data_IF_745104605278
#
_entry.id   IF_745104605278
#
_cell.length_a   1.000
_cell.length_b   1.000
_cell.length_c   1.000
_cell.angle_alpha   90.00
_cell.angle_beta   90.00
_cell.angle_gamma   90.00
#
_symmetry.space_group_name_H-M   'P 1'
#
loop_
_entity.id
_entity.type
_entity.pdbx_description
1 polymer ?
#
# COMPACT_ATOMS: atom_id res chain seq x y z
N UNK A 1 16.91 -17.58 -15.85
CA UNK A 1 17.13 -16.48 -16.72
C UNK A 1 15.97 -16.17 -17.70
N UNK A 2 15.15 -15.43 -18.00
CA UNK A 2 13.87 -15.20 -18.54
C UNK A 2 14.08 -15.31 -20.00
N UNK A 3 13.29 -14.66 -20.92
CA UNK A 3 13.49 -14.98 -22.19
C UNK A 3 15.40 -13.83 -22.47
N UNK A 4 16.19 -14.14 -23.48
CA UNK A 4 17.64 -13.74 -23.35
C UNK A 4 17.47 -12.37 -24.12
N UNK A 5 16.17 -12.67 -25.06
CA UNK A 5 16.06 -11.50 -25.71
C UNK A 5 14.97 -10.41 -25.39
N UNK A 6 14.13 -10.63 -24.21
CA UNK A 6 12.85 -10.44 -24.16
C UNK A 6 12.67 -9.06 -23.88
N UNK A 7 14.24 -8.34 -23.12
CA UNK A 7 13.71 -7.34 -23.01
C UNK A 7 14.50 -5.84 -24.56
N UNK A 8 14.72 -6.87 -25.40
CA UNK A 8 14.62 -6.54 -26.81
C UNK A 8 13.44 -6.39 -27.94
N UNK A 9 12.38 -7.64 -27.32
CA UNK A 9 11.55 -7.54 -28.43
C UNK A 9 10.57 -7.48 -27.95
N UNK A 10 10.15 -7.13 -26.67
CA UNK A 10 8.86 -7.12 -25.61
C UNK A 10 9.02 -5.29 -25.52
N UNK A 11 8.00 -4.57 -25.46
CA UNK A 11 8.09 -3.28 -25.50
C UNK A 11 7.25 -3.76 -24.15
N UNK A 12 7.36 -2.28 -23.10
CA UNK A 12 6.68 -1.99 -22.02
C UNK A 12 5.40 -1.91 -22.43
N UNK A 13 4.22 -2.57 -21.27
CA UNK A 13 2.99 -1.87 -21.08
C UNK A 13 3.05 -2.51 -19.73
N UNK A 14 1.07 -1.17 -19.55
CA UNK A 14 1.05 -1.40 -18.45
C UNK A 14 -0.48 -2.08 -18.45
N UNK A 15 -1.34 -2.22 -17.24
CA UNK A 15 -2.56 -2.25 -16.86
C UNK A 15 -3.49 -1.39 -17.65
N UNK A 16 -4.61 -1.80 -18.73
CA UNK A 16 -5.51 -0.53 -18.91
C UNK A 16 -6.12 -0.26 -17.75
N UNK A 17 -6.62 0.86 -17.67
CA UNK A 17 -7.29 1.40 -16.86
C UNK A 17 -9.22 1.99 -17.37
N UNK A 18 -9.83 1.65 -16.25
CA UNK A 18 -10.87 1.98 -16.73
C UNK A 18 -11.45 3.81 -16.63
N UNK A 19 -11.98 3.48 -17.95
CA UNK A 19 -11.69 4.62 -18.75
C UNK A 19 -12.42 5.96 -17.33
N UNK A 20 -11.89 7.17 -17.91
CA UNK A 20 -12.14 8.75 -17.25
C UNK A 20 -13.32 8.90 -16.35
N UNK A 21 -14.47 8.79 -17.57
CA UNK A 21 -16.14 9.33 -17.18
C UNK A 21 -16.66 8.03 -16.44
N UNK A 22 -16.08 6.86 -16.45
CA UNK A 22 -16.76 5.77 -15.89
C UNK A 22 -16.34 5.74 -14.04
N UNK A 23 -14.61 5.88 -13.55
CA UNK A 23 -14.35 5.81 -12.64
C UNK A 23 -14.67 6.77 -11.65
N UNK A 24 -14.76 8.12 -12.51
CA UNK A 24 -15.34 9.07 -11.00
C UNK A 24 -16.36 9.27 -11.16
N UNK A 25 -17.18 8.30 -11.14
CA UNK A 25 -18.50 8.17 -10.47
C UNK A 25 -18.26 6.74 -9.52
N UNK A 26 -17.41 6.24 -9.18
CA UNK A 26 -17.30 5.04 -8.34
C UNK A 26 -16.13 5.85 -7.60
N UNK A 27 -15.98 4.72 -6.37
CA UNK A 27 -14.71 4.21 -5.25
C UNK A 27 -14.14 3.19 -5.82
N UNK A 28 -14.46 2.40 -6.97
CA UNK A 28 -13.73 1.41 -7.13
C UNK A 28 -12.40 1.34 -7.82
N UNK A 29 -11.72 0.30 -7.28
CA UNK A 29 -10.06 0.62 -7.48
C UNK A 29 -9.93 0.71 -9.18
N UNK A 30 -9.29 1.74 -10.04
CA UNK A 30 -9.62 2.06 -11.54
C UNK A 30 -8.65 1.14 -12.45
N UNK A 31 -8.63 0.00 -12.04
CA UNK A 31 -8.20 -0.61 -12.70
C UNK A 31 -9.50 -2.36 -12.58
N UNK A 32 -9.76 -2.84 -14.00
CA UNK A 32 -10.96 -3.61 -14.20
C UNK A 32 -10.24 -5.22 -13.39
N UNK A 33 -11.34 -5.42 -12.23
CA UNK A 33 -11.28 -7.06 -11.32
C UNK A 33 -9.89 -6.47 -10.73
N UNK A 34 -9.02 -5.53 -10.72
CA UNK A 34 -7.65 -4.90 -9.60
C UNK A 34 -6.62 -4.86 -10.89
N UNK A 35 -5.51 -4.48 -10.37
CA UNK A 35 -4.41 -4.30 -11.02
C UNK A 35 -3.33 -5.77 -11.74
N UNK A 36 -3.52 -6.72 -10.70
CA UNK A 36 -3.33 -7.69 -11.40
C UNK A 36 -3.88 -8.81 -11.68
N UNK A 37 -4.83 -8.85 -11.82
CA UNK A 37 -6.18 -9.92 -12.63
C UNK A 37 -5.85 -8.61 -14.17
N UNK A 38 -5.99 -7.49 -14.12
CA UNK A 38 -5.69 -6.78 -15.86
C UNK A 38 -4.53 -7.05 -16.36
N UNK A 39 -3.87 -7.31 -15.72
CA UNK A 39 -1.82 -7.79 -16.33
C UNK A 39 -1.69 -9.54 -16.66
N UNK A 40 -2.89 -10.47 -16.41
CA UNK A 40 -2.31 -11.87 -16.37
C UNK A 40 -2.71 -11.68 -18.04
N UNK A 41 -3.24 -10.97 -18.81
CA UNK A 41 -2.71 -11.37 -20.52
C UNK A 41 -1.69 -10.67 -20.77
N UNK A 42 -0.88 -10.04 -20.11
CA UNK A 42 0.27 -9.68 -20.69
C UNK A 42 1.33 -9.96 -20.01
N UNK A 43 1.39 -10.61 -18.70
CA UNK A 43 2.60 -10.73 -17.15
C UNK A 43 3.78 -11.54 -18.01
N UNK A 44 3.49 -12.35 -18.47
CA UNK A 44 4.57 -13.86 -18.99
C UNK A 44 5.41 -12.73 -19.64
N UNK A 45 5.03 -12.00 -20.79
CA UNK A 45 6.02 -11.29 -21.60
C UNK A 45 6.15 -9.95 -21.58
N UNK A 46 5.89 -9.36 -20.32
CA UNK A 46 5.99 -8.28 -19.21
C UNK A 46 7.64 -8.36 -18.69
N UNK A 47 7.25 -9.73 -17.48
CA UNK A 47 8.41 -10.50 -16.57
C UNK A 47 9.23 -10.97 -18.03
N UNK A 48 9.27 -10.83 -18.97
CA UNK A 48 10.54 -11.55 -19.75
C UNK A 48 11.27 -10.61 -20.28
N UNK A 49 10.99 -9.11 -20.01
CA UNK A 49 11.82 -8.15 -19.88
C UNK A 49 12.71 -8.49 -18.89
N UNK A 50 12.83 -8.68 -17.91
CA UNK A 50 14.09 -8.76 -17.24
C UNK A 50 14.99 -9.49 -17.56
N UNK A 51 16.26 -8.58 -17.75
CA UNK A 51 17.52 -8.88 -18.43
C UNK A 51 18.49 -10.23 -16.96
N UNK A 52 17.72 -10.20 -15.94
CA UNK A 52 18.49 -10.85 -14.72
C UNK A 52 20.28 -10.20 -15.07
N UNK A 53 19.94 -9.00 -14.22
CA UNK A 53 21.02 -8.82 -14.49
C UNK A 53 21.96 -9.11 -13.14
N UNK A 54 23.23 -9.18 -13.06
CA UNK A 54 24.47 -10.34 -12.49
C UNK A 54 24.41 -9.09 -11.07
N UNK A 55 24.23 -8.12 -11.52
CA UNK A 55 24.19 -6.80 -10.15
C UNK A 55 22.71 -5.83 -10.50
N UNK A 56 21.81 -6.51 -9.31
CA UNK A 56 20.58 -6.33 -9.49
C UNK A 56 20.36 -4.92 -8.81
N UNK A 57 20.30 -3.42 -9.45
CA UNK A 57 19.84 -2.60 -9.06
C UNK A 57 19.01 -2.50 -8.49
N UNK A 58 17.70 -3.26 -8.89
CA UNK A 58 16.25 -3.48 -8.87
C UNK A 58 16.38 -3.73 -7.15
N UNK A 59 17.28 -4.51 -6.59
CA UNK A 59 17.31 -4.96 -5.57
C UNK A 59 17.94 -3.88 -4.55
N UNK A 60 19.04 -2.98 -5.06
CA UNK A 60 19.21 -1.85 -4.20
C UNK A 60 17.87 -0.56 -3.82
N UNK A 61 17.43 -0.83 -5.00
CA UNK A 61 16.60 0.08 -5.24
C UNK A 61 15.15 0.24 -4.42
N UNK A 62 15.40 -1.44 -4.00
CA UNK A 62 13.91 -1.72 -3.03
C UNK A 62 14.12 -1.31 -1.50
N UNK A 63 13.25 -0.90 -0.79
CA UNK A 63 13.79 -0.76 0.69
C UNK A 63 13.73 -2.28 0.91
N UNK A 64 12.67 -3.43 0.36
CA UNK A 64 12.63 -4.18 0.99
C UNK A 64 13.95 -5.71 0.61
N UNK A 65 14.43 -5.36 -0.56
CA UNK A 65 15.48 -6.13 -0.79
C UNK A 65 14.64 -7.05 -1.41
N UNK A 66 13.42 -6.64 -2.11
CA UNK A 66 12.91 -7.80 -3.06
C UNK A 66 13.86 -8.52 -4.09
N UNK A 67 13.60 -9.93 -4.53
CA UNK A 67 14.13 -10.76 -5.31
C UNK A 67 13.80 -10.45 -6.63
N UNK A 68 13.72 -9.22 -7.61
CA UNK A 68 12.96 -9.28 -8.55
C UNK A 68 13.43 -9.89 -9.68
N UNK A 69 14.25 -10.49 -10.05
CA UNK A 69 15.44 -11.02 -11.14
C UNK A 69 14.57 -12.57 -10.95
N UNK A 70 14.44 -13.00 -9.69
CA UNK A 70 13.90 -14.52 -9.33
C UNK A 70 12.79 -14.56 -9.45
N UNK A 71 11.71 -13.85 -9.37
CA UNK A 71 10.39 -14.01 -9.65
C UNK A 71 10.08 -13.68 -10.85
N UNK A 72 10.69 -12.86 -11.90
CA UNK A 72 10.41 -12.24 -12.94
C UNK A 72 10.71 -13.62 -14.10
N UNK A 73 11.44 -14.60 -13.67
CA UNK A 73 11.99 -15.54 -14.42
C UNK A 73 11.14 -16.80 -13.81
N UNK A 74 10.84 -17.00 -12.75
CA UNK A 74 9.62 -17.64 -12.33
C UNK A 74 8.25 -17.42 -13.30
N UNK A 75 7.77 -15.94 -13.02
CA UNK A 75 6.69 -15.72 -13.54
C UNK A 75 6.87 -16.11 -15.59
N UNK A 76 7.56 -16.02 -15.96
CA UNK A 76 8.46 -16.33 -17.19
C UNK A 76 7.95 -17.44 -17.74
N UNK A 77 8.60 -17.96 -16.66
CA UNK A 77 8.41 -20.42 -16.71
C UNK A 77 7.00 -20.83 -16.58
N UNK A 78 5.75 -19.74 -16.30
CA UNK A 78 4.77 -19.87 -15.39
C UNK A 78 4.87 -20.87 -14.25
N UNK A 79 6.13 -20.50 -13.65
CA UNK A 79 6.27 -20.83 -12.10
C UNK A 79 5.23 -20.61 -10.87
N UNK A 80 4.24 -19.83 -11.15
CA UNK A 80 3.26 -19.05 -9.97
C UNK A 80 3.19 -19.10 -8.63
N UNK A 81 3.71 -20.37 -8.07
CA UNK A 81 3.52 -21.25 -6.49
C UNK A 81 5.35 -20.38 -6.47
N UNK A 82 6.14 -20.61 -6.75
CA UNK A 82 7.78 -20.84 -6.96
C UNK A 82 7.82 -19.43 -6.58
N UNK A 83 7.25 -18.48 -7.66
CA UNK A 83 7.01 -16.87 -7.41
C UNK A 83 6.47 -16.44 -6.46
N UNK A 84 5.59 -16.30 -5.83
CA UNK A 84 4.98 -16.50 -4.89
C UNK A 84 5.76 -16.47 -3.61
N UNK A 85 6.47 -18.04 -3.35
CA UNK A 85 7.13 -18.09 -2.49
C UNK A 85 8.59 -16.90 -2.46
N UNK A 86 9.25 -17.12 -3.28
CA UNK A 86 9.93 -16.47 -3.58
C UNK A 86 9.35 -14.70 -3.32
N UNK A 87 8.60 -14.10 -3.52
CA UNK A 87 7.88 -12.82 -3.32
C UNK A 87 7.77 -12.68 -1.87
N UNK A 88 7.80 -13.49 -1.14
CA UNK A 88 7.12 -13.56 0.38
C UNK A 88 8.17 -13.91 1.24
N UNK A 89 9.27 -14.17 0.72
CA UNK A 89 10.49 -14.16 1.36
C UNK A 89 11.04 -12.63 2.11
N UNK A 90 10.57 -11.70 1.67
CA UNK A 90 11.52 -10.22 1.27
C UNK A 90 10.17 -9.36 1.88
N UNK A 91 8.72 -9.66 1.48
CA UNK A 91 7.51 -8.67 1.17
C UNK A 91 6.26 -9.70 2.02
N UNK A 92 5.94 -9.15 3.00
CA UNK A 92 4.83 -9.83 3.94
C UNK A 92 3.50 -9.04 3.13
N UNK A 93 3.43 -7.92 2.85
CA UNK A 93 2.15 -7.67 1.97
C UNK A 93 2.13 -7.45 0.68
N UNK A 94 2.73 -7.92 -0.32
CA UNK A 94 2.87 -7.17 -1.83
C UNK A 94 1.53 -6.66 -2.53
N UNK A 95 0.08 -7.44 -2.44
CA UNK A 95 -1.28 -6.32 -2.20
C UNK A 95 -1.01 -5.29 -2.09
N UNK A 96 -0.54 -4.71 -1.09
CA UNK A 96 0.16 -3.53 -0.29
C UNK A 96 1.00 -2.69 -1.19
N UNK A 97 1.95 -3.12 -1.71
CA UNK A 97 3.04 -2.77 -2.49
C UNK A 97 2.95 -2.62 -3.88
N UNK A 98 2.61 -3.48 -4.17
CA UNK A 98 2.13 -3.14 -5.71
C UNK A 98 1.39 -2.58 -6.17
N UNK A 99 0.55 -2.08 -5.20
CA UNK A 99 -0.58 -0.74 -5.29
C UNK A 99 -0.27 0.30 -5.25
N UNK A 100 0.66 0.77 -4.48
CA UNK A 100 0.67 2.13 -3.46
C UNK A 100 2.37 2.17 -3.54
N UNK A 101 3.53 1.69 -3.59
CA UNK A 101 4.84 1.82 -3.50
C UNK A 101 5.11 2.92 -4.72
N UNK A 102 5.51 3.63 -4.77
CA UNK A 102 6.29 4.41 -6.41
C UNK A 102 6.76 3.85 -6.99
N UNK A 103 7.75 2.45 -6.57
CA UNK A 103 8.29 1.85 -7.19
C UNK A 103 9.90 2.04 -7.58
N UNK A 104 10.81 2.46 -6.73
CA UNK A 104 11.97 3.10 -6.93
C UNK A 104 12.59 1.81 -7.38
N UNK A 105 12.21 0.25 -7.12
CA UNK A 105 13.02 -0.38 -7.92
C UNK A 105 13.03 -0.38 -9.61
N UNK A 106 12.14 -0.14 -10.52
CA UNK A 106 11.53 0.58 -11.27
C UNK A 106 12.88 1.68 -12.02
N UNK A 107 13.02 2.85 -11.09
CA UNK A 107 13.72 3.64 -11.31
C UNK A 107 15.22 3.38 -11.76
N UNK A 108 15.77 2.46 -10.80
CA UNK A 108 16.75 2.07 -10.21
C UNK A 108 16.73 0.84 -11.68
N UNK A 109 15.87 0.29 -12.03
CA UNK A 109 16.01 -0.77 -13.34
C UNK A 109 16.94 -0.65 -14.45
N UNK A 110 17.90 -1.41 -14.73
CA UNK A 110 19.59 -1.09 -15.69
C UNK A 110 18.35 -0.76 -17.09
N UNK A 111 17.63 -1.74 -17.26
CA UNK A 111 16.67 -1.29 -18.60
C UNK A 111 16.27 0.07 -19.06
N UNK A 112 16.23 1.05 -17.85
CA UNK A 112 15.55 2.14 -17.79
C UNK A 112 16.70 3.32 -18.56
N UNK A 113 17.54 2.88 -18.71
CA UNK A 113 18.82 3.60 -19.13
C UNK A 113 18.51 3.70 -20.36
N UNK A 114 18.65 2.89 -20.78
CA UNK A 114 18.03 2.90 -22.95
C UNK A 114 16.69 2.98 -23.43
N UNK A 115 16.44 2.57 -22.23
CA UNK A 115 14.49 1.88 -22.85
C UNK A 115 13.47 2.24 -21.41
N UNK A 116 12.11 1.73 -21.55
CA UNK A 116 11.09 1.69 -20.46
C UNK A 116 11.86 0.77 -19.61
N UNK A 117 12.16 0.99 -18.30
CA UNK A 117 11.96 -0.09 -17.21
C UNK A 117 11.25 -1.48 -17.52
N UNK A 118 11.66 -2.84 -16.77
CA UNK A 118 10.70 -3.87 -16.37
C UNK A 118 9.00 -2.87 -15.50
N UNK A 119 8.18 -3.79 -16.18
CA UNK A 119 6.62 -3.81 -15.23
C UNK A 119 6.98 -4.34 -13.81
N UNK A 120 8.03 -3.92 -13.00
CA UNK A 120 8.20 -4.50 -11.51
C UNK A 120 6.79 -4.49 -10.34
N UNK A 121 6.51 -3.73 -10.69
CA UNK A 121 5.57 -3.33 -9.51
C UNK A 121 4.27 -3.93 -9.92
N UNK A 122 3.82 -4.08 -11.46
CA UNK A 122 2.95 -4.57 -11.94
C UNK A 122 2.90 -6.13 -11.95
N UNK A 123 4.03 -6.35 -12.04
CA UNK A 123 4.52 -8.52 -11.78
C UNK A 123 4.08 -8.40 -10.61
N UNK A 124 5.04 -8.02 -9.48
CA UNK A 124 5.10 -8.33 -7.96
C UNK A 124 3.10 -8.10 -7.70
N UNK A 125 2.09 -7.33 -7.71
CA UNK A 125 1.04 -7.52 -7.69
C UNK A 125 -0.16 -8.35 -8.37
N UNK A 126 0.30 -8.67 -9.84
CA UNK A 126 -0.08 -9.97 -10.22
C UNK A 126 0.16 -11.31 -9.61
N UNK A 127 1.17 -11.71 -9.22
CA UNK A 127 1.53 -12.81 -8.33
C UNK A 127 1.02 -13.02 -6.98
N UNK A 128 0.44 -11.75 -6.35
CA UNK A 128 0.00 -11.69 -5.02
C UNK A 128 -1.53 -11.99 -5.39
N UNK A 129 -2.20 -11.21 -6.42
CA UNK A 129 -3.91 -11.17 -6.77
C UNK A 129 -3.95 -12.19 -7.32
N UNK A 130 -3.30 -13.03 -8.04
CA UNK A 130 -3.58 -14.65 -8.66
C UNK A 130 -3.44 -15.56 -7.40
N UNK A 131 -2.51 -15.18 -6.67
CA UNK A 131 -2.13 -16.24 -5.01
C UNK A 131 -3.74 -16.36 -4.78
N UNK A 132 -4.13 -15.08 -4.10
CA UNK A 132 -5.35 -14.78 -3.71
C UNK A 132 -6.51 -15.73 -4.52
N UNK A 133 -7.02 -15.44 -5.58
CA UNK A 133 -7.92 -15.89 -6.51
C UNK A 133 -7.57 -17.45 -6.91
N UNK A 134 -6.55 -18.00 -6.35
CA UNK A 134 -6.15 -19.68 -6.54
C UNK A 134 -6.25 -20.07 -5.00
N UNK A 135 -6.25 -19.03 -4.14
CA UNK A 135 -6.40 -19.91 -2.80
C UNK A 135 -4.65 -20.08 -1.93
N UNK A 136 -4.05 -19.83 -2.71
CA UNK A 136 -2.79 -20.04 -2.59
C UNK A 136 -1.90 -19.54 -1.31
N UNK A 137 -2.41 -18.33 -0.89
CA UNK A 137 -2.42 -17.54 0.29
C UNK A 137 -3.12 -18.17 1.64
N UNK A 138 -2.65 -18.88 2.33
CA UNK A 138 -3.07 -19.69 3.15
C UNK A 138 -2.36 -19.30 4.69
N UNK A 139 -2.80 -19.30 5.60
CA UNK A 139 -2.29 -18.70 6.79
C UNK A 139 -1.34 -20.02 7.21
N UNK A 140 -0.34 -19.21 8.16
CA UNK A 140 1.24 -19.88 8.38
C UNK A 140 1.29 -20.22 9.93
N UNK A 141 0.45 -20.91 10.61
CA UNK A 141 0.45 -21.05 12.10
C UNK A 141 1.78 -21.80 12.50
N UNK A 142 2.85 -21.44 13.14
CA UNK A 142 4.33 -21.82 13.74
C UNK A 142 3.83 -23.31 14.45
N UNK A 143 4.97 -23.99 14.26
CA UNK A 143 5.01 -25.39 14.64
C UNK A 143 5.24 -25.54 16.29
N UNK A 144 5.88 -24.40 16.33
CA UNK A 144 6.20 -24.37 17.95
C UNK A 144 5.91 -22.87 18.62
N UNK A 145 6.10 -22.87 19.63
CA UNK A 145 5.66 -21.42 20.51
C UNK A 145 6.71 -20.95 21.64
N UNK A 146 7.26 -19.71 21.54
CA UNK A 146 8.31 -19.55 22.47
C UNK A 146 8.13 -19.04 23.90
N UNK A 147 6.79 -18.96 24.34
CA UNK A 147 5.92 -18.35 25.31
C UNK A 147 6.40 -17.03 25.84
N UNK A 148 6.57 -16.27 24.49
CA UNK A 148 6.77 -14.86 24.64
C UNK A 148 5.85 -14.08 24.01
N UNK A 149 5.59 -12.97 24.62
CA UNK A 149 4.37 -12.22 24.35
C UNK A 149 4.96 -10.86 23.64
N UNK A 150 4.76 -10.55 22.47
CA UNK A 150 4.41 -8.76 22.38
C UNK A 150 3.80 -8.03 21.60
N UNK A 151 3.69 -6.50 22.61
CA UNK A 151 2.63 -5.80 22.58
C UNK A 151 3.12 -5.09 20.65
N UNK A 152 2.05 -4.61 19.83
CA UNK A 152 2.44 -3.81 19.11
C UNK A 152 1.72 -2.52 19.18
N UNK A 153 1.97 -1.30 19.20
CA UNK A 153 1.75 -0.09 19.06
C UNK A 153 1.29 -0.15 18.16
N UNK A 154 0.07 0.51 17.31
CA UNK A 154 -0.47 0.77 16.05
C UNK A 154 -0.61 -0.41 14.67
N UNK A 155 -1.71 0.12 14.40
CA UNK A 155 -1.72 -1.44 13.07
C UNK A 155 -1.88 -0.97 11.91
N UNK A 156 -1.09 0.29 11.53
CA UNK A 156 -0.62 0.54 10.54
C UNK A 156 0.68 -0.40 9.47
N UNK A 157 0.99 -0.45 8.41
CA UNK A 157 1.40 -1.09 7.62
C UNK A 157 2.68 -1.94 8.20
N UNK A 158 3.45 -1.02 9.07
CA UNK A 158 4.85 -1.38 9.42
C UNK A 158 4.46 -2.22 11.04
N UNK A 159 3.23 -1.77 12.08
CA UNK A 159 3.34 -2.84 12.51
C UNK A 159 2.21 -4.07 12.40
N UNK A 160 1.57 -4.04 11.22
CA UNK A 160 1.16 -5.36 10.83
C UNK A 160 2.35 -6.30 10.60
N UNK A 161 3.20 -5.77 9.50
CA UNK A 161 4.45 -6.72 9.39
C UNK A 161 5.31 -7.02 10.28
N UNK A 162 5.50 -5.96 11.47
CA UNK A 162 5.85 -6.67 12.93
C UNK A 162 5.11 -8.19 13.37
N UNK A 163 3.73 -7.67 13.35
CA UNK A 163 3.10 -8.52 14.39
C UNK A 163 2.96 -10.05 13.55
N UNK A 164 3.02 -9.79 12.16
CA UNK A 164 2.90 -11.09 11.15
C UNK A 164 4.59 -11.69 11.77
N UNK A 165 4.95 -11.04 10.86
CA UNK A 165 6.65 -11.81 11.36
C UNK A 165 6.63 -12.73 13.03
N UNK A 166 6.79 -11.51 14.07
CA UNK A 166 6.61 -11.98 15.55
C UNK A 166 5.47 -13.15 15.91
N UNK A 167 4.13 -13.09 14.90
CA UNK A 167 3.50 -14.18 15.51
C UNK A 167 4.08 -15.94 14.31
N UNK A 168 4.64 -15.64 13.61
CA UNK A 168 4.91 -16.39 12.44
C UNK A 168 6.06 -17.32 13.20
N UNK A 169 7.58 -16.42 13.69
CA UNK A 169 8.14 -16.79 14.76
C UNK A 169 7.49 -17.22 15.67
N UNK A 170 6.52 -17.91 16.07
CA UNK A 170 5.78 -18.25 17.57
C UNK A 170 5.85 -17.57 18.51
N UNK A 171 5.96 -16.17 18.48
CA UNK A 171 5.22 -15.19 19.51
C UNK A 171 3.91 -14.88 19.58
N UNK A 172 3.83 -15.00 21.13
CA UNK A 172 2.29 -14.48 21.30
C UNK A 172 1.82 -12.86 21.33
N UNK A 173 1.19 -12.48 19.84
CA UNK A 173 1.20 -11.31 19.61
C UNK A 173 0.04 -10.66 19.37
N UNK A 174 0.11 -9.22 20.25
CA UNK A 174 -1.33 -8.37 21.09
C UNK A 174 -1.24 -7.38 19.54
N UNK A 175 -1.77 -6.93 18.79
CA UNK A 175 -1.97 -5.14 18.49
C UNK A 175 -2.73 -4.47 18.65
N UNK A 176 -2.36 -3.45 18.92
CA UNK A 176 -3.24 -2.16 20.02
C UNK A 176 -3.42 -1.45 18.27
N UNK A 177 -4.87 -0.81 18.53
CA UNK A 177 -5.02 0.20 17.25
C UNK A 177 -6.23 1.23 18.36
N UNK A 178 -5.71 2.34 18.56
CA UNK A 178 -6.83 3.45 18.80
C UNK A 178 -7.98 3.81 18.22
N UNK A 179 -7.73 3.53 16.59
CA UNK A 179 -9.46 3.88 15.99
C UNK A 179 -10.05 2.35 16.18
N UNK A 180 -11.56 2.43 15.39
CA UNK A 180 -12.34 1.77 15.40
C UNK A 180 -12.41 0.23 14.74
N UNK A 181 -11.28 0.54 13.63
CA UNK A 181 -10.27 -0.60 12.75
C UNK A 181 -9.07 -0.73 12.45
N UNK A 182 -8.44 -1.77 12.50
CA UNK A 182 -7.02 -2.11 12.01
C UNK A 182 -7.44 -1.84 10.28
N UNK A 183 -5.49 -0.86 10.37
CA UNK A 183 -4.60 -0.37 8.73
C UNK A 183 -4.39 0.90 8.67
N UNK A 184 -4.56 1.09 9.84
CA UNK A 184 -3.93 2.89 9.76
C UNK A 184 -4.19 3.62 8.60
N UNK A 185 -3.24 3.98 8.15
CA UNK A 185 -3.01 5.28 6.98
C UNK A 185 -3.77 4.15 5.66
N UNK A 186 -3.77 2.55 5.62
CA UNK A 186 -3.83 1.84 4.52
C UNK A 186 -5.50 1.81 4.75
N UNK A 187 -6.76 1.75 5.32
CA UNK A 187 -7.91 2.41 5.81
C UNK A 187 -8.16 3.78 5.63
N UNK A 188 -7.62 4.50 6.66
CA UNK A 188 -8.30 6.32 6.74
C UNK A 188 -7.32 7.10 5.73
N UNK A 189 -6.06 6.57 5.13
CA UNK A 189 -5.80 7.70 4.24
C UNK A 189 -5.86 6.86 2.94
N UNK A 190 -5.28 6.19 2.17
CA UNK A 190 -5.58 5.52 1.07
C UNK A 190 -6.99 5.61 0.55
N UNK A 191 -7.74 5.83 -0.43
CA UNK A 191 -8.73 5.92 -1.40
C UNK A 191 -9.14 4.46 -1.83
N UNK A 192 -10.08 3.86 -1.60
CA UNK A 192 -10.60 2.77 -2.38
C UNK A 192 -10.71 2.95 -4.06
N UNK A 193 -10.00 3.93 -4.34
CA UNK A 193 -10.17 3.61 -6.19
C UNK A 193 -8.58 3.43 -6.06
N UNK A 194 -7.85 3.86 -5.11
CA UNK A 194 -6.26 3.09 -5.41
C UNK A 194 -6.06 1.54 -4.40
N UNK A 195 -7.11 1.67 -3.65
CA UNK A 195 -6.78 0.11 -2.63
C UNK A 195 -8.08 0.07 -1.88
N UNK A 196 -8.74 -1.19 -3.13
CA UNK A 196 -10.65 -1.37 -2.06
C UNK A 196 -10.16 -2.04 -0.75
N UNK A 197 -10.78 -1.82 0.43
CA UNK A 197 -10.58 -2.40 1.80
C UNK A 197 -10.86 -3.77 1.66
N UNK A 198 -11.30 -4.38 0.92
CA UNK A 198 -11.34 -5.64 0.91
C UNK A 198 -9.98 -6.37 0.87
N UNK A 199 -9.28 -5.82 -0.06
CA UNK A 199 -7.84 -5.91 0.01
C UNK A 199 -7.06 -6.11 1.44
N UNK A 200 -7.46 -4.84 2.16
CA UNK A 200 -6.69 -4.87 3.33
C UNK A 200 -7.63 -5.59 4.61
N UNK A 201 -8.62 -6.32 4.36
CA UNK A 201 -9.99 -7.00 5.51
C UNK A 201 -9.07 -8.52 5.31
N UNK A 202 -9.26 -9.03 4.37
CA UNK A 202 -8.54 -10.27 3.22
C UNK A 202 -7.60 -10.89 3.97
N UNK A 203 -6.12 -9.90 4.07
CA UNK A 203 -5.06 -10.03 4.84
C UNK A 203 -5.27 -9.84 6.07
N UNK A 204 -6.06 -9.47 7.05
CA UNK A 204 -6.52 -9.20 8.41
C UNK A 204 -6.85 -10.23 8.61
N UNK A 205 -8.24 -10.99 8.43
CA UNK A 205 -8.47 -11.84 8.13
C UNK A 205 -7.49 -13.57 8.48
N UNK A 206 -6.51 -13.26 7.25
CA UNK A 206 -5.18 -14.19 7.53
C UNK A 206 -4.20 -14.11 8.67
N UNK A 207 -4.21 -12.90 9.08
CA UNK A 207 -3.31 -13.07 10.38
C UNK A 207 -3.86 -13.52 11.57
N UNK A 208 -5.60 -13.27 11.52
CA UNK A 208 -6.11 -13.51 12.55
C UNK A 208 -5.92 -14.79 12.90
N UNK A 209 -6.30 -15.49 11.45
CA UNK A 209 -6.09 -16.89 11.24
C UNK A 209 -4.58 -17.54 12.05
N UNK A 210 -3.09 -16.70 11.63
CA UNK A 210 -2.26 -17.37 11.84
C UNK A 210 -1.83 -16.70 12.85
N UNK A 211 -3.12 -16.52 13.92
CA UNK A 211 -2.85 -16.04 15.85
C UNK A 211 -2.34 -14.96 16.20
N UNK A 212 -2.43 -14.31 15.11
CA UNK A 212 -1.98 -12.26 15.55
C UNK A 212 -3.79 -12.17 16.18
N UNK A 213 -3.39 -11.30 17.56
CA UNK A 213 -5.16 -10.51 18.48
C UNK A 213 -4.57 -9.07 17.65
N UNK A 214 -5.86 -8.84 17.44
CA UNK A 214 -6.64 -7.34 17.32
C UNK A 214 -7.41 -6.93 18.45
N UNK A 215 -6.91 -5.71 18.61
CA UNK A 215 -7.29 -4.76 19.82
C UNK A 215 -7.35 -3.17 19.47
N UNK A 216 -9.02 -3.36 19.03
CA UNK A 216 -9.22 -2.06 18.55
C UNK A 216 -10.15 -0.80 19.62
N UNK A 217 -9.69 0.38 19.37
CA UNK A 217 -10.70 1.27 20.17
C UNK A 217 -9.69 1.04 21.81
N UNK A 218 -8.21 1.33 21.16
CA UNK A 218 -7.45 1.21 22.30
C UNK A 218 -6.02 1.98 22.09
N UNK A 219 -6.42 3.27 22.86
CA UNK A 219 -4.93 4.22 22.79
C UNK A 219 -3.92 3.81 23.96
N UNK A 220 -2.63 3.91 23.43
CA UNK A 220 -1.70 3.47 24.71
C UNK A 220 -1.37 4.78 24.67
N UNK A 221 -1.60 5.11 26.18
CA UNK A 221 -0.84 5.99 27.04
C UNK A 221 -2.02 6.86 27.72
N UNK A 222 -3.30 6.44 27.15
CA UNK A 222 -4.57 7.10 27.84
C UNK A 222 -5.44 5.63 28.20
N UNK A 223 -5.62 4.85 27.38
CA UNK A 223 -6.63 3.77 28.16
C UNK A 223 -5.42 2.58 28.98
N UNK A 224 -4.35 2.64 28.27
CA UNK A 224 -3.31 1.41 28.87
C UNK A 224 -2.16 1.90 29.10
N UNK A 225 -1.24 2.49 29.97
CA UNK A 225 0.04 3.26 30.17
C UNK A 225 1.13 2.20 29.16
N UNK A 226 2.70 3.16 29.33
CA UNK A 226 3.45 2.30 28.67
C UNK A 226 4.10 1.15 29.73
N UNK A 227 3.96 1.85 31.27
CA UNK A 227 4.42 1.02 32.45
C UNK A 227 3.44 -0.40 32.26
N UNK A 228 2.16 -0.29 32.63
CA UNK A 228 1.39 -1.56 32.18
C UNK A 228 1.59 -2.15 30.54
N UNK A 229 2.00 -1.79 29.99
CA UNK A 229 2.42 -2.74 28.78
C UNK A 229 3.48 -3.45 28.99
N UNK A 230 4.45 -2.55 29.97
CA UNK A 230 5.99 -3.61 29.80
C UNK A 230 5.49 -4.44 31.23
N UNK A 231 4.79 -4.27 31.91
CA UNK A 231 4.32 -5.16 32.88
C UNK A 231 3.63 -6.66 32.42
N UNK A 232 3.11 -6.20 31.16
CA UNK A 232 2.25 -7.61 30.71
C UNK A 232 2.85 -8.16 29.09
N UNK A 233 3.87 -7.90 29.16
CA UNK A 233 4.55 -8.53 27.86
C UNK A 233 6.01 -8.04 27.67
N UNK A 234 6.59 -9.65 27.52
CA UNK A 234 8.20 -9.25 27.52
C UNK A 234 8.74 -8.23 26.31
N UNK A 235 8.38 -7.89 25.06
CA UNK A 235 8.84 -7.02 24.39
C UNK A 235 7.63 -5.79 23.46
N UNK A 236 7.50 -4.94 23.93
CA UNK A 236 6.73 -3.57 22.84
C UNK A 236 7.51 -2.84 22.26
N UNK A 237 6.45 -2.82 20.63
CA UNK A 237 6.99 -2.53 19.63
C UNK A 237 6.26 -1.10 19.30
N UNK A 238 6.44 -0.02 18.83
CA UNK A 238 5.94 0.94 19.16
C UNK A 238 6.15 1.11 17.36
N UNK A 239 4.57 1.32 16.54
CA UNK A 239 5.02 1.70 15.41
C UNK A 239 3.48 2.53 14.96
N UNK A 240 3.28 3.69 15.86
CA UNK A 240 2.27 4.58 15.87
C UNK A 240 2.01 5.77 14.87
N UNK A 241 3.12 5.84 13.38
CA UNK A 241 2.97 6.29 12.51
C UNK A 241 3.43 7.42 13.00
N UNK A 242 3.43 8.73 11.65
CA UNK A 242 3.42 10.27 11.86
C UNK A 242 1.85 11.03 11.95
N UNK A 243 1.49 10.87 12.91
CA UNK A 243 0.10 11.55 12.88
C UNK A 243 0.02 13.07 13.08
N UNK A 244 0.94 13.67 13.03
CA UNK A 244 0.74 15.14 13.56
C UNK A 244 1.11 15.91 12.10
N UNK A 245 0.57 16.52 11.55
CA UNK A 245 0.68 17.06 10.10
C UNK A 245 1.77 18.29 10.04
N UNK A 246 2.43 18.15 9.14
CA UNK A 246 3.52 19.37 8.81
C UNK A 246 2.44 20.88 8.58
N UNK A 247 3.09 21.93 9.66
CA UNK A 247 2.32 22.91 8.88
C UNK A 247 3.02 23.98 8.04
N UNK A 248 2.26 24.83 7.09
CA UNK A 248 2.05 25.38 5.91
C UNK A 248 2.40 27.12 6.81
N UNK A 249 3.51 27.74 7.06
CA UNK A 249 3.54 28.74 7.55
C UNK A 249 3.21 29.82 6.41
N UNK A 250 1.83 29.84 5.99
CA UNK A 250 1.33 31.06 4.76
C UNK A 250 -0.10 31.94 5.83
N UNK A 251 -0.24 33.31 5.28
CA UNK A 251 -1.21 34.09 5.29
C UNK A 251 -2.26 33.36 4.76
N UNK A 252 -3.44 33.38 5.73
CA UNK A 252 -4.67 32.87 5.42
C UNK A 252 -4.87 31.68 5.82
N UNK A 253 -3.81 30.26 6.24
CA UNK A 253 -4.19 29.22 6.76
C UNK A 253 -5.27 28.70 7.80
N UNK A 254 -5.59 29.52 8.29
CA UNK A 254 -6.73 30.01 9.57
C UNK A 254 -8.11 29.67 8.71
N UNK A 255 -8.06 30.28 7.62
CA UNK A 255 -9.27 30.54 6.99
C UNK A 255 -10.00 29.77 6.71
N UNK A 256 -11.32 29.92 6.65
CA UNK A 256 -12.36 28.66 6.54
C UNK A 256 -12.49 27.91 4.81
N UNK A 257 -12.55 26.73 4.89
CA UNK A 257 -12.43 25.96 4.12
C UNK A 257 -10.72 25.35 3.61
N UNK A 258 -9.51 25.92 4.60
CA UNK A 258 -8.32 25.52 4.27
C UNK A 258 -8.42 24.45 6.01
N UNK A 259 -8.41 22.73 5.12
CA UNK A 259 -8.06 21.59 6.07
C UNK A 259 -6.72 20.71 5.38
N UNK A 260 -6.43 19.76 6.58
CA UNK A 260 -5.43 19.21 6.11
C UNK A 260 -5.79 17.58 5.20
N UNK A 261 -4.90 17.66 4.34
CA UNK A 261 -5.26 16.08 3.53
C UNK A 261 -6.04 14.74 4.30
N UNK A 262 -5.35 14.64 5.51
CA UNK A 262 -5.76 13.65 6.37
C UNK A 262 -7.32 13.80 6.65
N UNK A 263 -7.39 15.01 7.21
CA UNK A 263 -8.83 15.45 7.52
C UNK A 263 -9.56 15.19 6.59
N UNK A 264 -9.13 15.57 5.72
CA UNK A 264 -10.37 15.17 4.15
C UNK A 264 -10.80 14.18 3.96
N UNK A 265 -9.24 12.65 3.64
CA UNK A 265 -9.31 12.07 3.25
C UNK A 265 -9.83 11.08 4.17
N UNK A 266 -9.75 11.25 5.14
CA UNK A 266 -10.75 10.17 6.45
C UNK A 266 -11.76 10.18 6.75
N UNK A 267 -12.22 11.15 6.59
CA UNK A 267 -13.62 11.51 6.23
C UNK A 267 -14.36 10.60 5.53
N UNK A 268 -13.69 10.80 3.70
CA UNK A 268 -14.63 10.17 2.77
C UNK A 268 -14.23 8.87 3.23
N UNK A 269 -13.16 8.38 3.62
CA UNK A 269 -13.12 7.12 3.48
C UNK A 269 -14.04 6.20 4.32
N UNK A 270 -14.00 6.98 5.67
CA UNK A 270 -15.08 6.46 6.41
C UNK A 270 -16.72 6.67 5.83
N UNK A 271 -17.11 7.40 4.88
CA UNK A 271 -18.08 7.41 4.31
C UNK A 271 -18.61 6.72 3.09
N UNK A 272 -17.11 5.82 2.56
CA UNK A 272 -16.86 5.12 1.36
C UNK A 272 -17.71 4.02 2.24
N UNK A 273 -17.08 3.87 3.75
CA UNK A 273 -17.15 2.24 4.58
C UNK A 273 -18.53 2.05 5.04
N UNK A 274 -19.79 3.11 4.45
CA UNK A 274 -20.64 3.00 4.97
C UNK A 274 -20.80 3.75 6.54
N UNK A 275 -20.11 4.58 7.00
CA UNK A 275 -20.19 5.25 8.24
C UNK A 275 -20.62 6.65 7.57
N UNK A 276 -21.60 7.32 8.40
CA UNK A 276 -22.33 8.80 8.42
C UNK A 276 -21.04 9.67 9.25
N UNK A 277 -20.74 10.66 8.82
CA UNK A 277 -20.00 11.69 9.33
C UNK A 277 -20.54 13.36 9.22
N UNK A 278 -21.15 13.55 10.12
CA UNK A 278 -21.37 15.03 10.42
C UNK A 278 -20.42 15.86 9.86
N UNK A 279 -20.99 16.53 9.36
CA UNK A 279 -19.95 18.01 8.92
C UNK A 279 -19.39 17.93 7.72
N UNK A 280 -19.25 16.79 7.11
CA UNK A 280 -18.04 16.17 6.42
C UNK A 280 -17.72 17.09 5.48
N UNK A 281 -16.43 17.53 4.83
CA UNK A 281 -15.58 18.80 4.13
C UNK A 281 -15.66 17.60 3.00
N UNK A 282 -16.65 18.88 2.12
CA UNK A 282 -16.76 18.14 0.79
C UNK A 282 -16.35 19.14 -0.18
N UNK A 283 -16.31 18.54 -1.34
CA UNK A 283 -15.56 19.20 -2.76
C UNK A 283 -17.13 20.09 -3.91
N UNK A 284 -18.46 19.35 -3.37
CA UNK A 284 -19.03 19.87 -4.39
C UNK A 284 -19.66 21.20 -4.69
N UNK A 285 -19.35 21.30 -6.69
CA UNK A 285 -19.42 22.47 -7.02
C UNK A 285 -18.69 23.34 -7.02
N UNK A 286 -17.01 23.42 -5.62
CA UNK A 286 -15.94 24.58 -5.34
C UNK A 286 -15.21 24.10 -6.22
N UNK A 287 -14.24 24.99 -6.25
CA UNK A 287 -13.16 25.16 -6.97
C UNK A 287 -11.71 25.02 -5.56
N UNK A 288 -11.49 23.55 -6.14
CA UNK A 288 -10.64 23.10 -5.11
C UNK A 288 -8.83 23.38 -5.36
N UNK A 289 -8.07 23.87 -4.21
CA UNK A 289 -6.55 24.32 -4.68
C UNK A 289 -5.99 23.11 -3.69
N UNK A 290 -5.05 22.22 -4.12
CA UNK A 290 -4.15 20.86 -3.14
C UNK A 290 -2.73 21.81 -3.28
N UNK A 291 -2.09 21.84 -2.01
CA UNK A 291 -0.83 22.18 -1.83
C UNK A 291 -0.09 21.38 -1.25
N UNK A 292 1.09 20.69 -2.78
CA UNK A 292 1.44 19.23 -2.54
C UNK A 292 1.66 18.83 -3.98
N UNK A 293 2.67 17.94 -4.13
CA UNK A 293 2.71 17.22 -5.23
C UNK A 293 2.70 15.70 -5.17
N UNK A 294 2.58 15.54 -4.29
CA UNK A 294 2.59 13.55 -3.82
C UNK A 294 1.33 12.76 -3.95
N UNK A 295 1.77 11.61 -4.06
CA UNK A 295 0.64 10.18 -3.80
C UNK A 295 -0.57 11.39 -2.69
N UNK A 296 -0.56 11.52 -1.87
CA UNK A 296 -1.31 11.98 -0.93
C UNK A 296 -2.31 13.60 -1.57
N UNK A 297 -1.68 14.31 -1.97
CA UNK A 297 -1.86 15.50 -2.70
C UNK A 297 -2.91 14.85 -4.34
N UNK A 298 -2.08 13.82 -4.93
CA UNK A 298 -3.01 12.86 -6.13
C UNK A 298 -4.68 12.13 -5.76
N UNK A 299 -4.24 11.79 -3.97
CA UNK A 299 -5.43 11.29 -3.85
C UNK A 299 -6.73 12.34 -3.46
N UNK A 300 -5.96 13.92 -2.84
CA UNK A 300 -7.08 14.62 -2.69
C UNK A 300 -7.69 15.01 -4.01
N UNK A 301 -7.12 15.36 -5.30
CA UNK A 301 -7.41 15.38 -6.53
C UNK A 301 -8.82 14.40 -6.79
N UNK A 302 -8.40 13.14 -6.88
CA UNK A 302 -9.02 12.18 -7.14
C UNK A 302 -10.30 11.89 -6.15
N UNK A 303 -10.48 12.26 -4.99
CA UNK A 303 -11.39 12.51 -3.98
C UNK A 303 -12.33 13.45 -4.98
N UNK A 304 -11.28 14.55 -4.84
CA UNK A 304 -12.37 15.96 -4.74
C UNK A 304 -13.45 15.97 -6.75
N UNK A 305 -12.42 15.10 -7.44
CA UNK A 305 -13.10 14.86 -8.48
C UNK A 305 -14.17 14.08 -8.32
N UNK A 306 -14.30 13.05 -7.55
CA UNK A 306 -16.08 12.22 -7.29
C UNK A 306 -16.51 12.87 -6.58
N UNK A 307 -16.20 13.87 -5.53
CA UNK A 307 -17.39 14.59 -5.20
C UNK A 307 -17.73 15.36 -5.75
N UNK A 308 -17.54 15.80 -6.74
CA UNK A 308 -18.32 16.75 -8.24
C UNK A 308 -17.58 18.18 -7.83
N UNK A 309 -16.14 18.78 -7.68
CA UNK A 309 -15.60 19.38 -8.11
C UNK A 309 -16.01 20.23 -8.90
N UNK A 310 -16.56 21.52 -9.33
CA UNK A 310 -15.87 22.91 -10.11
C UNK A 310 -14.96 23.24 -10.83
N UNK A 311 -13.41 22.71 -10.08
CA UNK A 311 -12.32 22.78 -10.64
C UNK A 311 -11.45 21.50 -9.68
N UNK A 312 -10.16 21.45 -9.80
CA UNK A 312 -9.29 20.82 -8.89
C UNK A 312 -7.57 21.35 -9.82
N UNK A 313 -6.75 21.72 -8.31
CA UNK A 313 -5.84 22.46 -9.09
C UNK A 313 -4.56 21.92 -7.96
N UNK A 314 -3.62 21.39 -8.57
CA UNK A 314 -2.19 21.12 -7.72
C UNK A 314 -0.98 21.71 -8.12
N UNK A 315 -0.66 21.97 -6.75
CA UNK A 315 0.64 23.15 -6.94
C UNK A 315 1.68 21.88 -6.39
N UNK A 316 2.45 21.82 -7.24
CA UNK A 316 3.57 20.71 -7.13
C UNK A 316 4.95 21.19 -6.90
N UNK A 317 5.04 22.52 -6.94
CA UNK A 317 6.04 23.58 -6.85
C UNK A 317 6.19 24.69 -6.34
N UNK A 318 6.70 25.25 -5.81
CA UNK A 318 6.77 26.55 -5.28
C UNK A 318 8.18 26.93 -6.12
N UNK A 319 8.05 27.28 -7.06
CA UNK A 319 8.74 28.66 -8.06
C UNK A 319 9.91 29.49 -6.89
N UNK A 320 10.76 28.86 -6.37
CA UNK A 320 11.37 30.10 -5.50
C UNK A 320 11.83 30.78 -7.05
N UNK A 321 11.89 32.07 -6.53
CA UNK A 321 12.50 33.16 -7.33
C UNK A 321 13.71 32.76 -7.76
N UNK A 322 14.85 32.59 -9.12
CA UNK A 322 15.75 33.01 -9.07
C UNK A 322 16.52 33.53 -8.73
N UNK A 323 17.43 33.42 -7.36
CA UNK A 323 18.20 34.81 -6.96
C UNK A 323 19.00 35.13 -8.19
#
# INVERSE_FOLDING_TARGET
MADLHGFMNVTRQEAERRPVEERVQDWKEVYPGGPGHALLPIITDQASRCMDCGVPFCHTGCPLGNLIPDWNDLIWRDEWREALSCLQTTNNFPEFTGRLCPAPCETACVEGLNRAPVTIKNVEVAIIDKAWEDRRVIPVVPEWHSLKTAAVVGSGPAGLATAQQLTRAGHTVVVYERDDAIGGLLRYGIPDFKMEKSVLDRRIKQMALEGTVFKTNTEIGVDITGEQLRERFDAVVLATGATVPRMLDAPGIGLDGVCYAMEYLTQQNRVVAGAEVLDQIRADGKHVVIIGGGDTANDCVGTAERQGAASTHAYTHLTRPAK
#
